data_IF_530205388939
#
_entry.id   IF_530205388939
#
_cell.length_a   1.000
_cell.length_b   1.000
_cell.length_c   1.000
_cell.angle_alpha   90.00
_cell.angle_beta   90.00
_cell.angle_gamma   90.00
#
_symmetry.space_group_name_H-M   'P 1'
#
loop_
_entity.id
_entity.type
_entity.pdbx_description
1 polymer ?
#
# COMPACT_ATOMS: atom_id res chain seq x y z
N UNK A 1 -19.05 0.87 36.18
CA UNK A 1 -19.15 -0.03 34.42
C UNK A 1 -18.64 0.41 33.32
N UNK A 2 -17.25 -0.05 33.31
CA UNK A 2 -16.53 0.38 32.45
C UNK A 2 -16.55 -0.65 31.13
N UNK A 3 -16.69 0.38 29.77
CA UNK A 3 -17.27 -0.57 28.40
C UNK A 3 -15.67 -1.64 28.27
N UNK A 4 -16.08 -2.74 28.17
CA UNK A 4 -15.03 -3.81 27.66
C UNK A 4 -14.91 -3.43 26.18
N UNK A 5 -13.85 -2.75 25.42
CA UNK A 5 -13.56 -2.01 24.36
C UNK A 5 -12.66 -3.81 23.99
N UNK A 6 -14.17 -4.40 23.13
CA UNK A 6 -13.64 -5.18 22.12
C UNK A 6 -12.46 -4.82 21.07
N UNK A 7 -11.44 -5.17 21.45
CA UNK A 7 -10.19 -5.47 20.59
C UNK A 7 -10.42 -6.16 19.35
N UNK A 8 -10.92 -5.57 18.06
CA UNK A 8 -11.12 -6.17 16.85
C UNK A 8 -9.95 -6.63 16.64
N UNK A 9 -9.20 -7.89 16.79
CA UNK A 9 -7.87 -8.11 16.05
C UNK A 9 -8.02 -8.29 14.55
N UNK A 10 -7.63 -7.35 13.98
CA UNK A 10 -7.45 -7.44 12.18
C UNK A 10 -6.99 -8.82 11.90
N UNK A 11 -7.79 -9.58 11.04
CA UNK A 11 -7.55 -10.29 10.16
C UNK A 11 -5.56 -10.80 9.87
N UNK A 12 -5.98 -9.30 9.10
CA UNK A 12 -4.15 -9.05 8.97
C UNK A 12 -3.58 -7.97 9.56
N UNK A 13 -1.85 -8.08 10.06
CA UNK A 13 -1.46 -7.10 10.49
C UNK A 13 -1.37 -5.52 9.42
N UNK A 14 -1.87 -4.68 9.99
CA UNK A 14 -2.16 -3.20 9.90
C UNK A 14 -1.23 -1.98 10.41
N UNK A 15 -0.79 -1.23 9.62
CA UNK A 15 -0.71 0.19 10.22
C UNK A 15 -0.63 1.18 9.51
N UNK A 16 -1.09 2.32 10.57
CA UNK A 16 -1.80 3.58 9.12
C UNK A 16 -1.45 4.60 10.24
N UNK A 17 -1.22 5.64 9.72
CA UNK A 17 -0.07 6.89 9.71
C UNK A 17 -0.90 8.21 8.84
N UNK A 18 -0.82 9.20 9.02
CA UNK A 18 -1.38 10.27 8.68
C UNK A 18 -0.04 11.64 8.65
N UNK A 19 -0.19 12.36 7.50
CA UNK A 19 0.98 13.44 7.63
C UNK A 19 0.84 14.54 6.42
N UNK A 20 1.66 15.57 6.58
CA UNK A 20 1.17 16.49 5.29
C UNK A 20 2.48 16.16 4.48
N UNK A 21 1.82 15.81 3.09
CA UNK A 21 3.17 15.41 1.77
C UNK A 21 2.99 17.26 1.31
N UNK A 22 3.47 17.92 1.12
CA UNK A 22 3.99 19.33 0.49
C UNK A 22 2.35 20.12 0.37
N UNK A 23 2.14 20.08 2.01
CA UNK A 23 0.86 20.87 2.23
C UNK A 23 -0.56 20.05 2.17
N UNK A 24 -0.37 18.80 1.77
CA UNK A 24 -1.51 18.57 1.80
C UNK A 24 -2.16 17.04 2.40
N UNK A 25 -2.98 16.76 3.44
CA UNK A 25 -2.87 15.95 4.47
C UNK A 25 -2.82 14.45 3.57
N UNK A 26 -2.40 13.52 4.06
CA UNK A 26 -2.34 12.39 3.66
C UNK A 26 -2.24 11.25 4.28
N UNK A 27 -2.95 10.34 4.30
CA UNK A 27 -3.51 9.09 4.55
C UNK A 27 -2.97 7.66 4.36
N UNK A 28 -1.68 7.28 4.60
CA UNK A 28 -1.67 6.18 4.39
C UNK A 28 -1.94 5.04 5.48
N UNK A 29 -2.30 3.87 4.65
CA UNK A 29 -2.44 2.55 5.70
C UNK A 29 -1.75 1.27 4.46
N UNK A 30 -0.99 0.47 5.66
CA UNK A 30 -0.23 -0.56 5.01
C UNK A 30 -0.83 -1.83 5.80
N UNK A 31 -1.48 -2.93 5.00
CA UNK A 31 -1.73 -4.11 5.53
C UNK A 31 -0.65 -4.94 4.76
N UNK A 32 0.12 -6.12 5.27
CA UNK A 32 1.10 -6.86 5.11
C UNK A 32 -0.13 -9.06 5.32
N UNK A 33 -0.15 -8.87 3.85
CA UNK A 33 -0.74 -10.22 3.37
C UNK A 33 0.56 -11.34 3.37
N UNK A 34 0.27 -12.42 3.54
CA UNK A 34 1.22 -13.63 3.24
C UNK A 34 2.52 -13.67 1.46
N UNK A 35 1.84 -12.56 0.72
CA UNK A 35 2.69 -12.76 -0.90
C UNK A 35 2.44 -11.43 -1.41
N UNK A 36 1.84 -10.68 -0.36
CA UNK A 36 2.06 -9.17 -0.97
C UNK A 36 1.42 -7.97 0.14
N UNK A 37 2.31 -6.91 0.03
CA UNK A 37 1.78 -5.54 0.94
C UNK A 37 0.88 -4.66 -0.09
N UNK A 38 -0.43 -4.65 0.93
CA UNK A 38 -1.55 -3.51 0.21
C UNK A 38 -1.37 -2.16 0.77
N UNK A 39 -0.99 -1.69 0.24
CA UNK A 39 -0.73 0.17 0.41
C UNK A 39 -1.62 0.94 0.09
N UNK A 40 -2.57 1.76 0.39
CA UNK A 40 -3.06 2.99 0.27
C UNK A 40 -2.26 3.94 0.84
N UNK A 41 -2.54 5.23 -0.48
CA UNK A 41 -2.14 6.32 0.21
C UNK A 41 -3.07 7.49 -0.68
N UNK A 42 -3.85 8.11 0.15
CA UNK A 42 -4.90 8.81 -0.32
C UNK A 42 -4.51 10.75 0.34
N UNK A 43 -5.52 11.01 -0.93
CA UNK A 43 -5.53 12.67 -0.21
C UNK A 43 -6.88 13.13 -1.01
N UNK A 44 -7.27 14.02 -0.12
CA UNK A 44 -8.61 14.35 -0.63
C UNK A 44 -9.44 13.28 -0.51
N UNK A 45 -9.20 12.28 0.30
CA UNK A 45 -10.36 11.26 0.61
C UNK A 45 -10.85 10.67 -0.68
N UNK A 46 -9.86 10.39 -2.03
CA UNK A 46 -9.72 9.70 -2.94
C UNK A 46 -9.66 8.47 -3.16
N UNK A 47 -9.62 7.45 -3.83
CA UNK A 47 -9.86 6.36 -3.96
C UNK A 47 -8.14 5.80 -4.79
N UNK A 48 -8.28 7.22 -5.80
CA UNK A 48 -7.24 7.22 -6.76
C UNK A 48 -6.81 6.20 -7.60
N UNK A 49 -6.25 6.21 -8.22
CA UNK A 49 -5.57 4.57 -8.97
C UNK A 49 -5.43 3.39 -8.30
N UNK A 50 -5.89 2.29 -8.82
CA UNK A 50 -5.27 1.21 -7.89
C UNK A 50 -4.05 0.25 -9.28
N UNK A 51 -2.87 0.18 -8.68
CA UNK A 51 -1.82 -0.55 -9.40
C UNK A 51 -1.33 -1.69 -8.74
N UNK A 52 -1.40 -2.26 -9.82
CA UNK A 52 -0.17 -3.76 -8.89
C UNK A 52 0.88 -3.99 -9.55
N UNK A 53 1.87 -3.99 -8.13
CA UNK A 53 2.94 -3.59 -8.67
C UNK A 53 3.60 -5.56 -8.61
N UNK A 54 4.33 -6.04 -9.58
CA UNK A 54 5.10 -7.15 -9.63
C UNK A 54 6.71 -7.57 -9.43
N UNK A 55 7.32 -8.02 -9.05
CA UNK A 55 8.83 -8.25 -9.46
C UNK A 55 8.77 -8.75 -10.71
N UNK A 56 9.61 -8.33 -11.57
CA UNK A 56 9.95 -9.09 -13.04
C UNK A 56 11.34 -9.91 -12.92
N UNK A 57 10.96 -11.50 -12.70
CA UNK A 57 11.69 -12.08 -12.58
C UNK A 57 13.08 -12.39 -13.44
N UNK A 58 12.63 -12.02 -14.72
CA UNK A 58 13.25 -11.88 -16.27
C UNK A 58 14.66 -11.03 -16.87
N UNK A 59 15.19 -10.12 -15.29
CA UNK A 59 16.30 -9.64 -15.42
C UNK A 59 17.46 -10.12 -14.65
N UNK A 60 17.78 -11.46 -14.96
CA UNK A 60 19.12 -11.98 -14.39
C UNK A 60 20.10 -11.41 -15.34
N UNK A 61 20.02 -10.89 -15.81
CA UNK A 61 21.43 -9.73 -16.76
C UNK A 61 21.88 -8.42 -16.59
N UNK A 62 21.06 -8.03 -15.53
CA UNK A 62 21.36 -6.37 -15.44
C UNK A 62 21.74 -6.24 -13.88
N UNK A 63 22.70 -5.76 -13.61
CA UNK A 63 22.96 -5.58 -12.21
C UNK A 63 22.77 -6.09 -10.76
N UNK A 64 23.43 -6.55 -10.41
CA UNK A 64 23.35 -7.25 -8.97
C UNK A 64 22.25 -6.54 -8.02
N UNK A 65 22.19 -5.48 -7.75
CA UNK A 65 21.34 -4.51 -7.24
C UNK A 65 19.78 -3.73 -7.32
N UNK A 66 19.45 -4.03 -8.58
CA UNK A 66 18.38 -3.17 -9.60
C UNK A 66 17.18 -4.54 -9.52
N UNK A 67 16.22 -4.46 -8.41
CA UNK A 67 15.43 -5.38 -9.17
C UNK A 67 13.84 -4.64 -10.11
N UNK A 68 13.97 -4.92 -11.35
CA UNK A 68 12.93 -4.59 -12.41
C UNK A 68 11.74 -4.70 -11.69
N UNK A 69 10.58 -3.72 -11.99
CA UNK A 69 9.22 -3.94 -11.26
C UNK A 69 8.27 -3.49 -12.50
N UNK A 70 7.66 -4.71 -12.62
CA UNK A 70 5.99 -4.14 -13.44
C UNK A 70 5.15 -3.99 -13.29
N UNK A 71 4.20 -2.84 -13.31
CA UNK A 71 2.90 -2.03 -13.01
C UNK A 71 1.75 -2.37 -13.75
N UNK A 72 1.23 -2.75 -13.39
CA UNK A 72 -0.42 -3.02 -14.04
C UNK A 72 -1.83 -2.23 -13.74
N UNK A 73 -2.10 -1.29 -14.19
CA UNK A 73 -2.95 -0.21 -13.54
C UNK A 73 -4.51 -1.36 -13.48
N UNK A 74 -5.20 -1.17 -12.72
CA UNK A 74 -6.59 -2.27 -12.76
C UNK A 74 -7.56 -1.68 -12.51
N UNK A 75 -7.37 0.14 -11.77
CA UNK A 75 -8.71 1.34 -11.71
C UNK A 75 -7.67 2.63 -12.00
N UNK A 76 -8.61 3.36 -12.89
CA UNK A 76 -8.09 5.10 -13.14
C UNK A 76 -7.31 4.92 -14.11
N UNK A 77 -7.81 6.40 -14.62
CA UNK A 77 -7.41 6.69 -15.96
C UNK A 77 -5.97 6.51 -16.17
N UNK A 78 -5.87 6.69 -17.45
CA UNK A 78 -3.95 6.88 -17.69
C UNK A 78 -4.29 8.23 -18.35
#
# INVERSE_FOLDING_TARGET
MAAAITLRSSIVPSKQTTFDVSGYHTEVVVNKFEDHLFIIATQFMKLGTVIQVTRDTVTEEYQENVSLFSYKSSFGQR
#
